data_IF_223260903271
#
_entry.id   IF_223260903271
#
_cell.length_a   1.000
_cell.length_b   1.000
_cell.length_c   1.000
_cell.angle_alpha   90.00
_cell.angle_beta   90.00
_cell.angle_gamma   90.00
#
_symmetry.space_group_name_H-M   'P 1'
#
loop_
_entity.id
_entity.type
_entity.pdbx_description
1 polymer ?
#
# COMPACT_ATOMS: atom_id res chain seq x y z
N UNK A 1 45.06 -16.91 -32.30
CA UNK A 1 44.14 -17.73 -31.22
C UNK A 1 43.73 -16.83 -29.78
N UNK A 2 45.44 -17.33 -29.23
CA UNK A 2 46.00 -16.75 -27.47
C UNK A 2 44.56 -15.38 -27.46
N UNK A 3 45.28 -14.09 -28.40
CA UNK A 3 44.77 -12.86 -27.87
C UNK A 3 43.44 -13.10 -28.02
N UNK A 4 42.50 -13.35 -29.23
CA UNK A 4 41.27 -13.38 -29.03
C UNK A 4 40.09 -14.22 -27.56
N UNK A 5 41.26 -15.42 -27.43
CA UNK A 5 40.82 -15.77 -26.28
C UNK A 5 41.04 -15.04 -24.96
N UNK A 6 42.12 -14.22 -24.55
CA UNK A 6 42.12 -13.19 -24.15
C UNK A 6 41.01 -12.44 -23.52
N UNK A 7 40.66 -12.05 -24.94
CA UNK A 7 39.97 -10.66 -25.11
C UNK A 7 38.21 -11.26 -24.47
N UNK A 8 37.63 -12.49 -25.12
CA UNK A 8 36.92 -13.45 -24.70
C UNK A 8 36.63 -13.09 -23.20
N UNK A 9 37.91 -13.53 -22.49
CA UNK A 9 37.75 -13.36 -21.14
C UNK A 9 37.35 -12.21 -20.11
N UNK A 10 37.58 -11.16 -21.03
CA UNK A 10 38.31 -9.97 -20.30
C UNK A 10 36.75 -9.45 -20.47
N UNK A 11 36.27 -9.52 -21.78
CA UNK A 11 34.81 -8.94 -21.64
C UNK A 11 33.74 -9.64 -21.34
N UNK A 12 33.53 -11.15 -20.83
CA UNK A 12 32.91 -11.50 -20.12
C UNK A 12 33.04 -11.15 -18.45
N UNK A 13 33.89 -11.26 -17.92
CA UNK A 13 34.17 -10.31 -16.98
C UNK A 13 33.91 -9.47 -16.77
N UNK A 14 34.08 -8.69 -17.53
CA UNK A 14 33.15 -7.17 -17.24
C UNK A 14 31.99 -7.18 -17.30
N UNK A 15 31.06 -7.60 -18.75
CA UNK A 15 30.15 -8.08 -18.21
C UNK A 15 29.27 -9.12 -17.30
N UNK A 16 29.87 -9.80 -16.99
CA UNK A 16 29.49 -10.47 -15.30
C UNK A 16 29.90 -9.21 -14.12
N UNK A 17 30.56 -8.43 -13.88
CA UNK A 17 30.70 -7.83 -12.87
C UNK A 17 29.53 -6.27 -12.78
N UNK A 18 29.48 -6.30 -14.07
CA UNK A 18 28.58 -5.25 -14.49
C UNK A 18 27.21 -5.40 -14.62
N UNK A 19 26.69 -6.68 -14.46
CA UNK A 19 25.06 -7.83 -14.55
C UNK A 19 25.18 -7.42 -13.19
N UNK A 20 26.28 -7.94 -12.38
CA UNK A 20 25.85 -7.91 -11.14
C UNK A 20 25.73 -6.88 -9.68
N UNK A 21 26.12 -5.53 -10.34
CA UNK A 21 25.57 -4.40 -10.40
C UNK A 21 23.96 -4.10 -10.04
N UNK A 22 23.60 -4.61 -11.07
CA UNK A 22 21.96 -4.68 -11.51
C UNK A 22 21.35 -5.29 -11.35
N UNK A 23 21.02 -6.39 -10.62
CA UNK A 23 20.89 -7.54 -10.03
C UNK A 23 20.54 -7.34 -9.02
N UNK A 24 19.47 -7.19 -8.47
CA UNK A 24 19.01 -7.28 -6.89
C UNK A 24 18.78 -8.14 -6.42
N UNK A 25 19.72 -8.39 -5.29
CA UNK A 25 20.96 -9.92 -4.58
C UNK A 25 19.10 -10.74 -4.14
N UNK A 26 18.29 -9.77 -3.42
CA UNK A 26 17.48 -10.51 -3.03
C UNK A 26 15.91 -9.74 -3.38
N UNK A 27 14.76 -10.12 -3.76
CA UNK A 27 13.32 -9.20 -3.67
C UNK A 27 13.38 -8.86 -2.37
N UNK A 28 13.15 -7.55 -2.11
CA UNK A 28 12.87 -7.17 -1.18
C UNK A 28 10.86 -7.34 -0.35
N UNK A 29 11.03 -8.77 0.18
CA UNK A 29 9.49 -9.36 0.58
C UNK A 29 9.59 -8.40 1.76
N UNK A 30 8.07 -8.36 1.89
CA UNK A 30 7.52 -8.12 3.13
C UNK A 30 7.66 -9.22 4.58
N UNK A 31 7.68 -8.99 5.83
CA UNK A 31 7.91 -9.75 6.49
C UNK A 31 6.31 -10.62 6.63
N UNK A 32 6.38 -11.80 7.12
CA UNK A 32 5.05 -12.53 7.35
C UNK A 32 4.48 -11.88 8.53
N UNK A 33 3.05 -11.56 8.82
CA UNK A 33 2.68 -11.32 9.97
C UNK A 33 2.45 -9.54 9.67
N UNK A 34 3.17 -8.31 8.65
CA UNK A 34 2.56 -7.25 8.16
C UNK A 34 0.94 -7.53 7.94
N UNK A 35 0.20 -6.85 8.34
CA UNK A 35 -1.53 -6.90 8.09
C UNK A 35 -2.11 -5.24 8.50
N UNK A 36 -2.95 -4.68 7.61
CA UNK A 36 -3.34 -3.78 8.17
C UNK A 36 -5.31 -3.97 7.25
N UNK A 37 -6.06 -3.78 8.19
CA UNK A 37 -7.49 -4.20 7.95
C UNK A 37 -8.31 -2.67 7.92
N UNK A 38 -9.53 -2.73 6.89
CA UNK A 38 -10.73 -1.79 6.95
C UNK A 38 -11.33 -2.18 7.54
N UNK A 39 -11.31 -1.20 9.21
CA UNK A 39 -12.42 -1.40 10.31
C UNK A 39 -13.62 -0.87 9.71
N UNK A 40 -13.64 0.64 9.39
CA UNK A 40 -15.08 0.48 8.24
C UNK A 40 -14.34 1.32 7.33
N UNK A 41 -15.09 1.52 5.92
CA UNK A 41 -15.46 2.28 5.02
C UNK A 41 -16.85 3.05 5.07
N UNK A 42 -16.89 4.11 4.44
CA UNK A 42 -18.47 4.83 4.00
C UNK A 42 -17.81 5.69 3.29
N UNK A 43 -18.98 5.66 2.28
CA UNK A 43 -19.09 6.55 1.27
C UNK A 43 -19.96 7.32 1.48
N UNK A 44 -20.19 8.98 1.00
CA UNK A 44 -21.11 9.78 0.90
C UNK A 44 -21.34 10.08 -0.50
N UNK A 45 -22.37 9.71 -1.68
CA UNK A 45 -22.03 10.14 -2.84
C UNK A 45 -22.61 11.39 -3.00
N UNK A 46 -23.18 12.11 -2.23
CA UNK A 46 -23.69 13.46 -2.30
C UNK A 46 -22.65 14.50 -2.01
N UNK A 47 -21.98 14.02 -1.20
CA UNK A 47 -20.78 14.87 -0.87
C UNK A 47 -19.16 14.66 -1.98
N UNK A 48 -19.33 13.28 -1.97
CA UNK A 48 -18.36 12.81 -2.95
C UNK A 48 -17.03 12.08 -2.11
N UNK A 49 -17.63 12.00 -0.49
CA UNK A 49 -16.32 11.92 0.34
C UNK A 49 -15.91 10.24 0.73
N UNK A 50 -15.16 9.99 0.88
CA UNK A 50 -15.20 8.40 1.48
C UNK A 50 -14.45 8.55 2.85
N UNK A 51 -14.73 8.18 3.70
CA UNK A 51 -14.19 8.40 4.82
C UNK A 51 -13.75 6.68 5.06
N UNK A 52 -12.28 6.42 5.83
CA UNK A 52 -12.12 4.91 5.99
C UNK A 52 -10.99 4.84 7.09
N UNK A 53 -11.60 4.04 7.79
CA UNK A 53 -10.87 3.72 9.11
C UNK A 53 -10.09 2.75 8.94
N UNK A 54 -8.93 3.03 9.63
CA UNK A 54 -8.08 1.57 9.24
C UNK A 54 -7.66 1.25 10.46
N UNK A 55 -6.98 -0.09 10.78
CA UNK A 55 -5.84 -0.75 11.86
C UNK A 55 -5.21 -1.31 11.58
N UNK A 56 -4.12 -1.56 11.99
CA UNK A 56 -2.69 -2.22 12.11
C UNK A 56 -3.11 -3.48 12.87
N UNK A 57 -3.73 -4.58 12.64
CA UNK A 57 -3.84 -5.90 13.22
C UNK A 57 -2.26 -6.81 12.64
N UNK A 58 -1.36 -6.36 12.36
CA UNK A 58 -0.34 -7.33 12.20
C UNK A 58 0.90 -7.16 13.37
N UNK A 59 1.81 -8.02 13.31
CA UNK A 59 2.63 -7.94 14.39
C UNK A 59 3.84 -6.90 13.99
N UNK A 60 3.86 -6.45 13.38
CA UNK A 60 5.11 -5.18 12.82
C UNK A 60 4.21 -3.58 12.39
N UNK A 61 5.10 -3.30 12.99
CA UNK A 61 5.02 -1.51 12.54
C UNK A 61 4.87 -1.20 10.58
N UNK A 62 4.08 -0.62 10.14
CA UNK A 62 4.05 0.04 8.76
C UNK A 62 4.21 1.15 8.89
N UNK A 63 4.46 1.54 7.73
CA UNK A 63 4.23 3.32 7.11
C UNK A 63 3.02 3.57 6.21
N UNK A 64 2.72 3.28 6.35
CA UNK A 64 0.87 3.15 5.07
C UNK A 64 0.34 2.37 4.33
N UNK A 65 -0.18 2.29 3.28
CA UNK A 65 -0.83 1.91 2.68
C UNK A 65 -0.96 2.41 1.11
N UNK A 66 -1.08 1.47 0.34
CA UNK A 66 -1.78 2.03 -0.89
C UNK A 66 -3.27 2.02 -0.77
N UNK A 67 -4.10 2.72 -1.80
CA UNK A 67 -5.56 2.64 -1.58
C UNK A 67 -5.76 2.70 -2.92
N UNK A 68 -6.99 1.52 -3.47
CA UNK A 68 -7.64 1.53 -4.96
C UNK A 68 -9.18 1.34 -4.37
N UNK A 69 -10.14 1.83 -4.78
CA UNK A 69 -11.66 1.74 -5.00
C UNK A 69 -12.19 1.25 -6.67
N UNK A 70 -13.35 0.83 -6.59
CA UNK A 70 -13.96 0.52 -7.60
C UNK A 70 -15.49 1.00 -7.29
N UNK A 71 -15.96 1.61 -8.75
CA UNK A 71 -17.25 1.83 -8.76
C UNK A 71 -18.04 0.69 -9.79
N UNK A 72 -17.67 -0.48 -9.85
CA UNK A 72 -18.33 -1.18 -10.59
C UNK A 72 -18.27 -2.15 -9.74
N UNK A 73 -19.44 -2.98 -9.13
CA UNK A 73 -20.06 -4.06 -8.28
C UNK A 73 -19.30 -5.13 -9.09
N UNK A 74 -19.12 -5.36 -10.12
CA UNK A 74 -18.76 -6.80 -10.83
C UNK A 74 -17.64 -6.47 -10.88
N UNK A 75 -16.43 -5.71 -10.82
CA UNK A 75 -15.00 -5.54 -10.66
C UNK A 75 -15.02 -6.52 -9.50
N UNK A 76 -13.82 -7.32 -9.95
CA UNK A 76 -13.38 -8.03 -8.09
C UNK A 76 -12.20 -7.51 -7.80
N UNK A 77 -11.70 -7.06 -8.59
CA UNK A 77 -10.29 -5.88 -8.17
C UNK A 77 -10.20 -4.92 -8.01
N UNK A 78 -10.34 -4.14 -7.25
CA UNK A 78 -10.46 -2.69 -7.06
C UNK A 78 -9.21 -1.74 -7.93
N UNK A 79 -9.45 -1.09 -8.54
CA UNK A 79 -8.06 -0.43 -9.78
C UNK A 79 -7.91 1.08 -9.83
N UNK A 80 -9.13 1.87 -9.07
CA UNK A 80 -8.91 3.30 -9.38
C UNK A 80 -8.50 4.18 -7.73
N UNK A 81 -6.95 4.31 -8.18
CA UNK A 81 -5.79 4.70 -6.92
C UNK A 81 -7.03 6.05 -6.88
N UNK A 82 -6.66 6.36 -5.60
CA UNK A 82 -7.26 7.54 -4.60
C UNK A 82 -6.66 8.61 -3.52
N UNK A 83 -5.23 7.93 -3.53
CA UNK A 83 -4.20 8.68 -2.58
C UNK A 83 -4.09 10.06 -2.73
N UNK A 84 -4.68 10.57 -4.36
CA UNK A 84 -4.38 11.77 -4.38
C UNK A 84 -5.68 12.94 -3.84
N UNK A 85 -6.64 12.08 -3.47
CA UNK A 85 -7.75 12.72 -3.07
C UNK A 85 -7.70 12.84 -1.25
N UNK A 86 -6.31 12.55 -1.00
CA UNK A 86 -6.57 12.13 0.40
C UNK A 86 -6.93 13.62 0.70
N UNK A 87 -7.43 13.98 2.42
CA UNK A 87 -7.20 15.11 3.19
C UNK A 87 -6.13 14.69 3.69
N UNK A 88 -5.12 15.27 3.93
CA UNK A 88 -3.55 15.39 4.96
C UNK A 88 -4.10 16.32 6.55
N UNK A 89 -3.63 15.28 7.33
CA UNK A 89 -3.42 16.08 8.25
C UNK A 89 -2.10 15.78 9.55
N UNK A 90 -2.10 16.56 10.43
CA UNK A 90 -0.94 16.23 11.54
C UNK A 90 0.08 14.77 11.31
N UNK A 91 -0.64 13.80 11.35
CA UNK A 91 -0.11 12.15 11.15
C UNK A 91 -0.54 11.43 10.15
N UNK A 92 -1.17 11.97 8.79
CA UNK A 92 -1.49 11.31 7.37
C UNK A 92 -1.11 11.60 6.57
N UNK A 93 -0.54 11.86 5.45
CA UNK A 93 0.06 12.71 4.47
C UNK A 93 0.39 11.87 3.35
N UNK A 94 -0.09 11.97 2.41
CA UNK A 94 0.45 11.44 0.83
C UNK A 94 1.85 11.29 0.61
N UNK A 95 2.11 10.27 0.05
CA UNK A 95 3.77 10.18 -0.70
C UNK A 95 3.73 9.23 -2.07
N UNK A 96 3.86 10.04 -3.11
CA UNK A 96 3.22 9.11 -4.43
C UNK A 96 1.86 8.65 -4.37
N UNK A 97 1.50 8.00 -4.58
CA UNK A 97 0.81 7.03 -4.87
C UNK A 97 -0.02 6.16 -3.60
N UNK A 98 0.86 6.54 -2.46
CA UNK A 98 0.74 5.83 -1.32
C UNK A 98 0.13 7.27 0.22
N UNK A 99 -0.87 6.28 0.88
CA UNK A 99 -0.92 7.39 2.30
C UNK A 99 0.13 6.81 3.10
N UNK A 100 0.99 7.66 4.18
CA UNK A 100 1.46 7.55 5.05
C UNK A 100 0.90 8.09 6.07
N UNK A 101 0.66 7.45 7.49
CA UNK A 101 0.40 7.45 8.66
C UNK A 101 1.52 7.91 9.35
N UNK A 102 1.96 8.75 9.12
CA UNK A 102 3.37 9.47 9.49
C UNK A 102 4.04 10.80 9.07
N UNK A 103 4.11 11.62 9.52
CA UNK A 103 5.08 13.07 8.54
C UNK A 103 6.57 12.26 8.86
N UNK A 104 7.12 11.80 9.29
CA UNK A 104 8.71 11.25 8.79
C UNK A 104 8.99 10.11 8.56
N UNK A 105 8.18 9.56 7.62
CA UNK A 105 8.40 8.85 6.95
C UNK A 105 9.00 7.44 7.14
N UNK A 106 8.46 7.07 8.40
CA UNK A 106 8.88 5.89 9.34
C UNK A 106 7.84 5.05 9.37
N UNK A 107 7.97 3.51 10.26
CA UNK A 107 7.20 2.65 10.32
C UNK A 107 6.51 3.01 11.36
N UNK A 108 5.93 3.72 11.66
CA UNK A 108 5.15 4.76 12.67
C UNK A 108 3.65 3.80 13.57
N UNK A 109 3.30 3.46 12.48
CA UNK A 109 1.80 2.87 12.59
C UNK A 109 1.81 1.28 13.01
N UNK A 110 1.66 1.27 14.65
CA UNK A 110 2.02 0.59 15.54
C UNK A 110 1.07 -0.79 15.48
N UNK A 111 1.46 -2.01 15.97
CA UNK A 111 0.01 -3.28 15.90
C UNK A 111 -1.27 -2.31 16.82
N UNK A 112 -2.00 -2.82 16.76
CA UNK A 112 -3.42 -2.41 17.18
C UNK A 112 -3.90 -0.75 17.02
N UNK A 113 -3.01 -0.41 16.63
CA UNK A 113 -3.03 1.29 16.30
C UNK A 113 -4.77 1.33 15.24
N UNK A 114 -5.18 2.49 15.30
CA UNK A 114 -6.15 2.98 14.10
C UNK A 114 -6.17 4.56 14.15
N UNK A 115 -6.51 4.92 12.32
CA UNK A 115 -6.61 5.56 11.48
C UNK A 115 -7.79 6.17 11.41
N UNK A 116 -8.04 7.18 10.95
CA UNK A 116 -9.26 7.72 10.52
C UNK A 116 -8.69 8.27 9.14
N UNK A 117 -8.92 8.51 8.32
CA UNK A 117 -8.54 9.17 6.76
C UNK A 117 -9.37 9.05 6.09
N UNK A 118 -9.82 10.50 5.44
CA UNK A 118 -10.60 10.81 4.84
C UNK A 118 -10.31 11.25 3.14
N UNK A 119 -11.28 11.31 2.33
CA UNK A 119 -10.43 11.31 1.04
C UNK A 119 -11.96 11.89 0.34
N UNK A 120 -11.85 13.33 -0.29
CA UNK A 120 -12.45 14.22 -1.04
C UNK A 120 -12.24 13.28 -2.69
N UNK A 121 -13.33 13.17 -2.74
CA UNK A 121 -13.43 12.63 -4.04
C UNK A 121 -14.34 13.39 -5.16
N UNK A 122 -14.60 13.27 -6.35
CA UNK A 122 -15.37 14.21 -7.27
C UNK A 122 -16.49 13.37 -7.31
N UNK A 123 -17.63 14.36 -7.15
CA UNK A 123 -19.64 13.40 -7.15
C UNK A 123 -19.28 13.03 -8.63
N UNK A 124 -18.27 12.68 -9.12
CA UNK A 124 -18.54 12.41 -10.73
C UNK A 124 -18.10 11.04 -11.06
N UNK A 125 -17.32 10.34 -9.33
CA UNK A 125 -17.42 8.98 -9.55
C UNK A 125 -18.06 7.74 -9.24
N UNK A 126 -19.63 8.58 -9.19
CA UNK A 126 -20.71 7.61 -9.20
C UNK A 126 -20.36 6.66 -7.34
N UNK A 127 -21.36 5.89 -7.68
CA UNK A 127 -21.19 4.86 -6.28
C UNK A 127 -20.29 3.94 -6.29
N UNK A 128 -19.35 3.89 -4.99
CA UNK A 128 -18.53 2.93 -4.36
C UNK A 128 -18.90 1.64 -4.08
N UNK A 129 -18.33 0.37 -4.52
CA UNK A 129 -18.84 -0.87 -4.27
C UNK A 129 -17.66 -1.36 -3.38
N UNK A 130 -16.49 -1.56 -4.07
CA UNK A 130 -15.12 -1.83 -2.79
C UNK A 130 -14.36 -1.17 -2.83
N UNK A 131 -13.40 -1.40 -1.76
CA UNK A 131 -11.90 -0.82 -1.20
C UNK A 131 -11.03 -1.81 -1.21
N UNK A 132 -9.66 -1.92 -1.90
CA UNK A 132 -8.61 -2.43 -1.50
C UNK A 132 -7.36 -1.65 -1.05
N UNK A 133 -6.80 -2.20 0.05
CA UNK A 133 -5.49 -1.65 0.80
C UNK A 133 -4.49 -2.35 0.45
N UNK A 134 -3.20 -2.37 0.12
CA UNK A 134 -1.99 -2.66 0.35
C UNK A 134 -0.78 -2.30 1.39
N UNK A 135 -0.71 -3.05 2.42
CA UNK A 135 0.35 -2.34 3.04
C UNK A 135 1.36 -1.64 2.80
N UNK A 136 2.24 -1.01 3.38
CA UNK A 136 3.41 -0.49 2.79
C UNK A 136 4.69 -0.43 4.11
N UNK A 137 5.83 -0.74 4.13
CA UNK A 137 6.71 -0.26 4.87
C UNK A 137 8.13 0.10 4.62
N UNK A 138 9.03 0.55 4.83
CA UNK A 138 10.36 1.07 5.11
C UNK A 138 10.94 -0.13 5.58
N UNK A 139 12.12 -0.51 4.62
CA UNK A 139 12.86 -1.43 4.91
C UNK A 139 14.26 -1.71 4.75
N UNK A 140 15.48 -1.76 5.92
CA UNK A 140 16.65 -1.10 5.53
C UNK A 140 17.57 -1.97 5.19
N UNK A 141 18.16 -1.99 3.88
CA UNK A 141 18.82 -2.65 3.10
C UNK A 141 20.32 -1.94 2.97
N UNK A 142 21.07 -2.68 3.24
CA UNK A 142 22.47 -1.97 3.00
C UNK A 142 22.91 -0.75 3.38
N UNK A 143 22.56 -0.01 4.38
CA UNK A 143 22.16 1.28 4.72
C UNK A 143 21.18 2.76 4.01
N UNK A 144 20.71 1.77 3.07
CA UNK A 144 19.42 2.22 2.54
C UNK A 144 17.87 1.84 2.78
N UNK A 145 17.32 3.22 3.13
CA UNK A 145 16.05 2.75 3.62
C UNK A 145 14.93 2.54 2.13
N UNK A 146 14.58 1.78 2.34
CA UNK A 146 13.46 1.23 1.00
C UNK A 146 12.32 1.50 1.18
N UNK A 147 11.76 2.26 0.30
CA UNK A 147 10.02 1.85 0.23
C UNK A 147 9.19 0.53 -0.07
N UNK A 148 8.50 -0.07 0.46
CA UNK A 148 8.35 -1.46 -0.03
C UNK A 148 6.67 -1.84 -0.11
N UNK A 149 5.97 -2.08 -0.69
CA UNK A 149 4.45 -2.61 -1.01
C UNK A 149 4.46 -3.87 -0.35
N UNK A 150 3.58 -4.56 0.79
CA UNK A 150 3.09 -6.07 1.46
C UNK A 150 1.95 -6.17 0.33
N UNK A 151 1.99 -6.10 -0.95
CA UNK A 151 1.26 -7.37 -1.83
C UNK A 151 0.62 -8.40 -1.92
N UNK A 152 1.38 -9.36 -0.72
CA UNK A 152 0.46 -10.36 0.16
C UNK A 152 -0.63 -10.20 0.92
N UNK A 153 -0.09 -9.06 1.56
CA UNK A 153 -0.60 -8.70 2.91
C UNK A 153 -2.13 -7.94 2.19
N UNK A 154 -2.43 -7.43 1.07
CA UNK A 154 -3.58 -6.57 0.59
C UNK A 154 -5.22 -7.57 1.15
N UNK A 155 -5.86 -6.33 1.71
CA UNK A 155 -7.28 -6.40 1.95
C UNK A 155 -8.11 -5.43 1.25
N UNK A 156 -9.13 -7.04 1.17
CA UNK A 156 -10.29 -5.68 -0.15
C UNK A 156 -11.81 -6.23 1.04
N UNK A 157 -12.43 -5.10 0.47
CA UNK A 157 -13.45 -5.00 1.18
C UNK A 157 -14.92 -4.74 0.74
N UNK A 158 -15.95 -4.74 0.81
CA UNK A 158 -17.29 -4.03 0.27
C UNK A 158 -17.40 -2.54 1.19
N UNK A 159 -17.60 -1.50 0.66
CA UNK A 159 -18.03 -0.72 0.94
C UNK A 159 -19.63 -0.14 1.58
N UNK A 160 -20.21 0.16 2.60
CA UNK A 160 -20.74 -0.02 3.42
C UNK A 160 -21.75 1.59 3.51
N UNK A 161 -23.18 1.90 3.39
CA UNK A 161 -23.51 2.99 3.52
C UNK A 161 -23.26 3.62 4.52
N UNK A 162 -22.83 4.83 5.16
CA UNK A 162 -22.81 5.44 6.34
C UNK A 162 -23.90 4.87 7.38
N UNK A 163 -24.07 3.71 8.06
CA UNK A 163 -24.72 3.68 9.06
C UNK A 163 -24.86 2.79 8.75
N UNK A 164 -24.99 1.55 8.33
CA UNK A 164 -25.32 0.60 8.18
C UNK A 164 -24.00 -0.49 8.64
N UNK A 165 -24.01 -0.92 9.61
CA UNK A 165 -22.93 -2.36 10.31
C UNK A 165 -23.64 -3.33 9.11
N UNK A 166 -22.54 -3.79 8.14
CA UNK A 166 -23.18 -4.64 7.07
C UNK A 166 -23.07 -6.74 8.67
N UNK A 167 -24.05 -7.33 8.97
CA UNK A 167 -24.51 -8.28 9.32
C UNK A 167 -23.18 -8.87 10.43
N UNK A 168 -22.14 -8.34 10.52
CA UNK A 168 -21.55 -9.32 11.04
C UNK A 168 -20.57 -8.27 12.73
N UNK A 169 -21.72 -7.25 13.06
CA UNK A 169 -21.38 -6.86 14.34
C UNK A 169 -22.12 -7.80 15.20
N UNK A 170 -22.15 -9.09 15.04
CA UNK A 170 -22.90 -10.21 16.10
C UNK A 170 -21.35 -10.20 17.39
N UNK A 171 -20.97 -9.68 18.29
CA UNK A 171 -20.54 -9.37 19.61
C UNK A 171 -20.62 -10.70 20.29
N UNK A 172 -19.93 -11.88 20.41
CA UNK A 172 -20.11 -13.01 21.64
C UNK A 172 -18.71 -12.45 22.00
#
# INVERSE_FOLDING_TARGET
YVLLIAFAILISAGVYAWLKTYVPREPLNCPDGVSIFVKEAGFNSSTGQLIVTVRNNGRFNTAGYFIYVSNNSAQKNPSIEISNYLQEDEQTVKFGNSVLLSLTGDNSFSPGDERINVFNLSTGMGELFSIRIIPTRFQEEENKKRFVSCGNAGVQQIIGEPGMCTSQCTGK
#
